data_IF_869125892170
#
_entry.id   IF_869125892170
#
_cell.length_a   1.000
_cell.length_b   1.000
_cell.length_c   1.000
_cell.angle_alpha   90.00
_cell.angle_beta   90.00
_cell.angle_gamma   90.00
#
_symmetry.space_group_name_H-M   'P 1'
#
loop_
_entity.id
_entity.type
_entity.pdbx_description
1 polymer ?
#
# COMPACT_ATOMS: atom_id res chain seq x y z
N UNK A 1 31.03 23.77 -34.37
CA UNK A 1 29.84 24.34 -34.37
C UNK A 1 28.85 23.11 -33.99
N UNK A 2 28.19 22.61 -32.85
CA UNK A 2 27.62 21.64 -32.86
C UNK A 2 25.91 21.80 -33.40
N UNK A 3 25.24 21.22 -33.86
CA UNK A 3 23.72 21.07 -33.25
C UNK A 3 22.90 19.92 -33.04
N UNK A 4 23.05 19.88 -31.46
CA UNK A 4 22.38 18.42 -30.63
C UNK A 4 21.02 18.73 -31.49
N UNK A 5 20.48 17.42 -32.02
CA UNK A 5 19.12 16.80 -31.82
C UNK A 5 18.97 15.66 -31.37
N UNK A 6 18.82 14.97 -30.15
CA UNK A 6 18.43 13.72 -29.81
C UNK A 6 16.90 13.55 -29.33
N UNK A 7 16.68 12.85 -30.36
CA UNK A 7 14.66 12.23 -30.42
C UNK A 7 14.96 11.32 -29.75
N UNK A 8 14.14 11.35 -28.21
CA UNK A 8 14.06 10.48 -27.11
C UNK A 8 12.75 9.67 -28.17
N UNK A 9 12.37 8.48 -27.16
CA UNK A 9 11.83 7.38 -27.55
C UNK A 9 10.46 7.98 -26.90
N UNK A 10 9.29 7.58 -28.01
CA UNK A 10 7.51 8.53 -28.16
C UNK A 10 7.36 6.98 -27.04
N UNK A 11 7.37 7.72 -25.77
CA UNK A 11 6.37 6.98 -24.68
C UNK A 11 4.80 7.33 -25.19
N UNK A 12 3.93 5.61 -25.63
CA UNK A 12 2.96 5.85 -25.81
C UNK A 12 1.38 6.43 -24.70
N UNK A 13 1.24 7.25 -24.57
CA UNK A 13 -0.49 7.58 -23.65
C UNK A 13 -1.21 7.23 -24.14
N UNK A 14 -1.83 5.91 -23.16
CA UNK A 14 -2.26 5.17 -23.19
C UNK A 14 -3.88 5.67 -23.92
N UNK A 15 -4.58 5.87 -24.88
CA UNK A 15 -5.91 6.41 -25.50
C UNK A 15 -6.86 6.07 -24.51
N UNK A 16 -6.82 7.24 -23.74
CA UNK A 16 -8.60 7.70 -22.53
C UNK A 16 -9.48 7.56 -24.04
N UNK A 17 -10.55 6.96 -24.31
CA UNK A 17 -11.91 7.77 -25.19
C UNK A 17 -11.84 8.58 -24.76
N UNK A 18 -11.57 9.88 -25.83
CA UNK A 18 -12.68 11.15 -25.97
C UNK A 18 -13.84 10.79 -26.04
N UNK A 19 -14.50 12.01 -24.87
CA UNK A 19 -16.02 11.82 -24.39
C UNK A 19 -15.98 13.27 -24.93
N UNK A 20 -16.86 13.30 -26.29
CA UNK A 20 -17.68 14.35 -26.91
C UNK A 20 -18.62 15.07 -26.12
N UNK A 21 -18.03 16.23 -26.02
CA UNK A 21 -18.94 17.29 -25.66
C UNK A 21 -19.98 17.59 -24.55
N UNK A 22 -19.64 17.26 -23.49
CA UNK A 22 -19.85 17.83 -22.35
C UNK A 22 -18.50 19.11 -21.66
N UNK A 23 -18.79 20.16 -22.02
CA UNK A 23 -18.24 21.35 -21.30
C UNK A 23 -17.85 20.83 -19.51
N UNK A 24 -16.83 20.34 -19.34
CA UNK A 24 -16.52 19.79 -17.67
C UNK A 24 -16.47 21.22 -17.29
N UNK A 25 -17.45 21.59 -16.45
CA UNK A 25 -17.33 22.84 -15.17
C UNK A 25 -16.02 22.90 -14.29
N UNK A 26 -15.27 24.15 -15.36
CA UNK A 26 -13.54 24.36 -14.61
C UNK A 26 -14.30 24.67 -13.23
N UNK A 27 -13.43 24.10 -12.07
CA UNK A 27 -13.47 24.23 -11.02
C UNK A 27 -12.70 25.80 -10.75
N UNK A 28 -13.36 27.02 -9.55
CA UNK A 28 -13.10 28.21 -9.77
C UNK A 28 -12.49 28.98 -10.91
N UNK A 29 -13.00 29.03 -11.57
CA UNK A 29 -12.40 29.03 -13.16
C UNK A 29 -10.62 28.74 -13.31
N UNK A 30 -10.33 27.61 -12.70
CA UNK A 30 -8.43 27.32 -13.12
C UNK A 30 -8.56 26.74 -14.19
N UNK A 31 -8.59 27.22 -15.55
CA UNK A 31 -8.14 26.91 -16.66
C UNK A 31 -6.92 26.86 -17.01
N UNK A 32 -6.01 27.22 -16.32
CA UNK A 32 -4.49 26.43 -16.27
C UNK A 32 -3.77 26.90 -14.68
N UNK A 33 -3.49 26.14 -14.48
CA UNK A 33 -2.77 25.80 -12.89
C UNK A 33 -0.49 26.40 -13.06
N UNK A 34 -0.57 26.74 -11.90
CA UNK A 34 1.36 26.66 -12.18
C UNK A 34 1.72 25.64 -12.61
N UNK A 35 1.36 24.54 -12.53
CA UNK A 35 1.79 23.04 -13.73
C UNK A 35 1.09 23.28 -15.21
N UNK A 36 0.57 24.02 -15.53
CA UNK A 36 0.04 23.93 -16.81
C UNK A 36 -1.79 23.25 -16.43
N UNK A 37 -2.08 22.43 -15.68
CA UNK A 37 -3.42 21.87 -15.70
C UNK A 37 -4.31 22.62 -15.62
N UNK A 38 -5.27 21.94 -16.05
CA UNK A 38 -6.61 22.10 -15.49
C UNK A 38 -7.22 21.69 -14.38
N UNK A 39 -8.48 22.34 -13.98
CA UNK A 39 -9.01 21.77 -12.64
C UNK A 39 -10.65 21.76 -13.00
N UNK A 40 -11.20 20.42 -13.10
CA UNK A 40 -12.32 19.76 -13.46
C UNK A 40 -12.99 19.08 -11.73
N UNK A 41 -14.14 19.11 -11.93
CA UNK A 41 -14.76 18.71 -11.20
C UNK A 41 -14.70 17.15 -11.38
N UNK A 42 -14.83 16.28 -10.62
CA UNK A 42 -14.95 14.84 -11.26
C UNK A 42 -16.52 14.46 -11.58
N UNK A 43 -16.98 14.41 -12.64
CA UNK A 43 -18.25 13.89 -12.68
C UNK A 43 -19.10 12.70 -12.06
N UNK A 44 -20.34 13.73 -11.71
CA UNK A 44 -20.95 12.24 -10.96
C UNK A 44 -22.96 12.24 -11.38
N UNK A 45 -23.08 11.48 -11.58
CA UNK A 45 -24.91 11.26 -11.72
C UNK A 45 -25.31 11.91 -10.65
N UNK A 46 -26.32 13.26 -10.70
CA UNK A 46 -26.53 13.85 -9.67
C UNK A 46 -27.40 12.67 -8.71
N UNK A 47 -28.48 12.01 -9.61
CA UNK A 47 -29.13 11.11 -9.09
C UNK A 47 -29.12 10.29 -8.28
N UNK A 48 -27.55 9.75 -8.59
CA UNK A 48 -26.80 8.77 -7.39
C UNK A 48 -26.18 9.43 -6.61
N UNK A 49 -25.81 10.76 -6.63
CA UNK A 49 -25.80 11.76 -5.39
C UNK A 49 -26.84 11.55 -4.23
N UNK A 50 -27.79 12.15 -4.80
CA UNK A 50 -29.19 11.96 -4.07
C UNK A 50 -29.73 10.54 -3.40
N UNK A 51 -29.54 9.58 -4.12
CA UNK A 51 -29.92 8.33 -3.54
C UNK A 51 -28.59 8.02 -2.17
N UNK A 52 -27.48 8.52 -2.46
CA UNK A 52 -26.84 8.79 -0.95
C UNK A 52 -27.05 9.75 -0.05
N UNK A 53 -27.54 10.21 -0.30
CA UNK A 53 -28.31 11.33 0.88
C UNK A 53 -29.26 11.23 1.29
N UNK A 54 -30.01 10.90 0.52
CA UNK A 54 -31.75 9.81 1.19
C UNK A 54 -31.18 8.59 1.84
N UNK A 55 -30.58 7.69 1.42
CA UNK A 55 -30.52 6.28 2.21
C UNK A 55 -29.46 6.44 2.78
N UNK A 56 -28.81 7.32 3.27
CA UNK A 56 -27.64 7.12 4.30
C UNK A 56 -27.40 8.51 5.37
N UNK A 57 -28.44 9.45 5.04
CA UNK A 57 -28.65 10.78 5.48
C UNK A 57 -27.39 11.62 5.30
N UNK A 58 -26.75 11.57 4.42
CA UNK A 58 -25.08 12.10 4.22
C UNK A 58 -25.58 13.77 3.41
N UNK A 59 -24.20 14.40 3.98
CA UNK A 59 -24.31 15.59 3.05
C UNK A 59 -23.79 15.20 1.70
N UNK A 60 -24.98 16.36 0.47
CA UNK A 60 -24.65 16.07 -0.47
C UNK A 60 -23.10 15.84 -0.70
N UNK A 61 -22.15 17.14 -0.62
CA UNK A 61 -21.16 17.10 -0.28
C UNK A 61 -20.38 15.71 -0.13
N UNK A 62 -20.86 14.97 1.30
CA UNK A 62 -19.76 13.69 1.01
C UNK A 62 -20.28 12.94 0.52
N UNK A 63 -21.72 12.86 0.20
CA UNK A 63 -22.18 11.76 -0.98
C UNK A 63 -21.98 12.21 -2.73
N UNK A 64 -21.37 13.01 -2.95
CA UNK A 64 -20.90 13.33 -3.89
C UNK A 64 -19.13 12.94 -4.19
N UNK A 65 -18.41 12.98 -3.20
CA UNK A 65 -16.74 12.61 -3.12
C UNK A 65 -17.14 10.84 -2.77
N UNK A 66 -17.88 10.43 -2.17
CA UNK A 66 -18.27 9.23 -2.12
C UNK A 66 -18.46 8.38 -3.75
N UNK A 67 -19.48 9.26 -4.87
CA UNK A 67 -19.93 8.72 -5.80
C UNK A 67 -18.65 9.00 -6.71
N UNK A 68 -18.19 9.69 -6.49
CA UNK A 68 -16.91 10.42 -7.37
C UNK A 68 -15.80 9.81 -6.83
N UNK A 69 -15.45 8.46 -6.00
CA UNK A 69 -14.25 7.67 -5.95
C UNK A 69 -15.19 6.24 -6.23
N UNK A 70 -16.08 6.02 -6.90
CA UNK A 70 -16.63 5.24 -7.41
C UNK A 70 -17.54 3.91 -6.05
N UNK A 71 -17.33 4.33 -5.32
CA UNK A 71 -17.81 3.81 -4.06
C UNK A 71 -19.35 3.49 -4.18
N UNK A 72 -19.96 2.25 -4.21
CA UNK A 72 -21.79 1.91 -4.28
C UNK A 72 -22.46 2.18 -3.32
N UNK A 73 -23.65 3.06 -3.88
CA UNK A 73 -24.52 2.81 -2.75
C UNK A 73 -24.77 2.00 -1.67
N UNK A 74 -24.75 0.43 -1.45
CA UNK A 74 -24.64 -0.37 -0.67
C UNK A 74 -23.49 -0.39 0.09
N UNK A 75 -22.36 0.32 -0.61
CA UNK A 75 -20.89 0.36 0.00
C UNK A 75 -20.53 1.06 1.23
N UNK A 76 -21.68 2.19 1.24
CA UNK A 76 -21.19 3.38 2.15
C UNK A 76 -20.99 2.90 3.67
N UNK A 77 -21.54 1.96 4.18
CA UNK A 77 -21.08 1.26 5.70
C UNK A 77 -20.35 0.65 5.85
N UNK A 78 -19.72 -0.22 4.76
CA UNK A 78 -18.35 -0.66 4.46
C UNK A 78 -17.06 -0.02 4.32
N UNK A 79 -17.42 1.10 3.73
CA UNK A 79 -16.08 2.71 3.47
C UNK A 79 -16.09 3.22 4.43
N UNK A 80 -17.24 4.00 5.52
CA UNK A 80 -17.54 4.96 6.32
C UNK A 80 -17.04 4.46 8.01
N UNK A 81 -17.59 3.06 8.08
CA UNK A 81 -17.36 2.14 9.27
C UNK A 81 -16.28 0.88 9.00
N UNK A 82 -15.43 1.02 8.34
CA UNK A 82 -15.08 -0.31 8.36
C UNK A 82 -14.29 -0.86 9.50
N UNK A 83 -14.74 -2.36 9.59
CA UNK A 83 -14.77 -3.30 10.66
C UNK A 83 -13.02 -3.80 9.77
N UNK A 84 -12.60 -4.60 11.18
CA UNK A 84 -10.88 -5.32 10.85
C UNK A 84 -12.04 -6.49 10.06
N UNK A 85 -12.61 -7.21 10.96
CA UNK A 85 -13.65 -8.33 10.78
C UNK A 85 -14.68 -8.48 9.30
N UNK A 86 -14.77 -7.39 8.79
CA UNK A 86 -15.49 -7.15 7.44
C UNK A 86 -14.12 -7.26 6.17
N UNK A 87 -12.82 -6.42 6.58
CA UNK A 87 -12.61 -6.01 5.83
C UNK A 87 -11.28 -7.29 5.80
N UNK A 88 -10.49 -7.74 6.54
CA UNK A 88 -9.48 -9.02 6.60
C UNK A 88 -9.80 -10.03 6.17
N UNK A 89 -9.26 -10.26 4.93
CA UNK A 89 -9.74 -11.29 4.01
C UNK A 89 -9.18 -12.69 4.97
N UNK A 90 -9.71 -13.93 4.34
CA UNK A 90 -8.64 -15.00 4.74
C UNK A 90 -7.40 -15.23 4.81
N UNK A 91 -6.62 -15.23 5.62
CA UNK A 91 -4.79 -14.86 5.09
C UNK A 91 -4.39 -16.67 4.29
N UNK A 92 -5.20 -17.33 4.24
CA UNK A 92 -4.31 -18.45 3.65
C UNK A 92 -4.59 -18.55 2.07
N UNK A 93 -5.21 -17.24 1.83
CA UNK A 93 -5.52 -17.03 0.47
C UNK A 93 -4.38 -16.46 -0.20
N UNK A 94 -2.86 -16.34 0.75
CA UNK A 94 -1.57 -15.81 0.27
C UNK A 94 -1.10 -16.95 -0.15
N UNK A 95 -0.25 -17.18 -0.90
CA UNK A 95 0.69 -18.35 -1.43
C UNK A 95 1.37 -18.65 0.47
N UNK A 96 1.43 -19.99 0.34
CA UNK A 96 2.25 -20.31 1.20
C UNK A 96 1.98 -19.81 2.82
N UNK A 97 0.72 -18.94 2.88
CA UNK A 97 0.75 -18.62 3.96
C UNK A 97 0.47 -19.63 5.30
N UNK A 98 -0.43 -20.64 5.16
CA UNK A 98 -0.14 -21.44 6.05
C UNK A 98 0.91 -22.36 6.46
N UNK A 99 1.84 -22.65 4.84
CA UNK A 99 3.28 -22.98 5.43
C UNK A 99 3.92 -22.30 5.86
N UNK A 100 4.31 -20.68 5.92
CA UNK A 100 4.82 -19.69 6.31
C UNK A 100 4.38 -19.35 8.32
N UNK A 101 3.48 -19.87 7.93
CA UNK A 101 2.80 -19.48 9.68
C UNK A 101 3.37 -20.67 10.65
N UNK A 102 3.18 -22.04 10.17
CA UNK A 102 3.50 -23.16 10.69
C UNK A 102 5.06 -23.25 10.79
N UNK A 103 6.34 -22.33 9.69
CA UNK A 103 7.58 -22.73 10.06
C UNK A 103 7.89 -21.69 11.42
N UNK A 104 7.17 -20.48 11.42
CA UNK A 104 6.85 -19.23 12.24
C UNK A 104 6.81 -20.06 13.48
N UNK A 105 5.60 -20.39 13.63
CA UNK A 105 5.01 -21.05 15.11
C UNK A 105 6.32 -22.66 15.75
N UNK A 106 6.94 -23.20 14.59
CA UNK A 106 7.52 -24.36 14.68
C UNK A 106 9.32 -23.62 15.70
N UNK A 107 9.10 -22.05 14.77
CA UNK A 107 10.45 -21.50 15.53
C UNK A 107 10.16 -20.82 16.71
N UNK A 108 9.55 -20.63 17.42
CA UNK A 108 8.65 -20.35 18.23
C UNK A 108 8.56 -21.58 19.93
N UNK A 109 7.81 -22.67 19.09
CA UNK A 109 7.85 -23.45 20.19
C UNK A 109 9.43 -24.31 20.33
N UNK A 110 10.21 -24.09 19.27
CA UNK A 110 11.79 -24.84 19.35
C UNK A 110 12.39 -23.89 20.16
N UNK A 111 12.29 -22.26 20.50
CA UNK A 111 13.05 -21.31 20.93
C UNK A 111 14.52 -20.86 20.14
N UNK A 112 13.87 -21.01 18.49
CA UNK A 112 14.88 -20.50 17.52
C UNK A 112 14.67 -19.07 17.77
N UNK A 113 15.81 -18.42 17.15
CA UNK A 113 15.95 -16.99 16.70
C UNK A 113 15.27 -17.11 15.26
N UNK A 114 14.39 -16.03 15.15
CA UNK A 114 13.37 -15.31 14.35
C UNK A 114 14.22 -13.66 14.12
N UNK A 115 14.74 -14.06 12.76
CA UNK A 115 15.56 -12.72 12.17
C UNK A 115 14.12 -11.90 11.52
N UNK A 116 14.07 -10.59 11.90
CA UNK A 116 13.31 -9.99 11.07
C UNK A 116 13.92 -9.06 10.01
N UNK A 117 14.21 -9.00 9.30
CA UNK A 117 14.37 -8.11 8.22
C UNK A 117 13.12 -6.99 7.41
N UNK A 118 13.50 -5.70 7.85
CA UNK A 118 12.41 -5.02 7.41
C UNK A 118 13.33 -3.78 6.42
N UNK A 119 12.32 -3.12 5.30
CA UNK A 119 12.44 -1.72 4.57
C UNK A 119 12.69 -0.42 5.65
N UNK A 120 13.52 -0.07 4.86
CA UNK A 120 14.01 1.38 5.99
C UNK A 120 12.49 2.54 6.38
N UNK A 121 11.73 2.27 5.15
CA UNK A 121 10.45 3.48 5.18
C UNK A 121 9.24 3.15 6.71
N UNK A 122 8.32 3.46 6.87
CA UNK A 122 7.40 3.56 7.58
C UNK A 122 6.77 2.33 8.04
N UNK A 123 6.72 1.67 7.04
CA UNK A 123 5.76 0.16 6.74
C UNK A 123 6.84 -0.55 7.08
N UNK A 124 7.67 -0.53 6.68
CA UNK A 124 8.97 -1.77 7.00
C UNK A 124 9.59 -1.92 8.53
N UNK A 125 9.48 -0.26 8.63
CA UNK A 125 9.65 -0.34 10.85
C UNK A 125 8.68 -0.98 11.12
N UNK A 126 7.14 -0.32 11.21
CA UNK A 126 6.01 -0.62 11.77
C UNK A 126 5.95 -1.97 11.43
N UNK A 127 5.82 -3.04 10.56
CA UNK A 127 5.86 -4.27 10.63
C UNK A 127 6.68 -4.96 10.94
N UNK A 128 7.83 -4.30 11.11
CA UNK A 128 9.22 -5.09 11.64
C UNK A 128 9.12 -4.94 13.86
N UNK A 129 8.40 -4.03 14.09
CA UNK A 129 8.14 -3.69 15.37
C UNK A 129 7.20 -4.69 16.02
N UNK A 130 6.33 -4.53 15.03
CA UNK A 130 4.43 -5.57 14.96
C UNK A 130 5.17 -7.20 15.36
N UNK A 131 5.79 -7.74 14.62
CA UNK A 131 6.02 -8.78 14.58
C UNK A 131 6.94 -9.27 15.53
N UNK A 132 7.92 -8.49 15.57
CA UNK A 132 9.40 -8.50 16.72
C UNK A 132 8.44 -8.44 18.37
N UNK A 133 7.15 -7.52 18.18
CA UNK A 133 6.44 -7.61 19.44
C UNK A 133 5.43 -9.21 19.71
N UNK A 134 4.76 -9.40 19.21
CA UNK A 134 4.41 -10.25 18.23
C UNK A 134 5.39 -11.55 18.86
N UNK A 135 6.26 -11.74 17.90
CA UNK A 135 7.44 -12.73 19.00
C UNK A 135 7.35 -12.90 20.26
N UNK A 136 7.98 -11.87 20.80
CA UNK A 136 8.16 -11.62 22.20
C UNK A 136 6.83 -11.92 22.98
N UNK A 137 5.97 -11.29 22.90
CA UNK A 137 4.09 -11.74 23.69
C UNK A 137 4.31 -12.87 23.79
N UNK A 138 4.49 -13.80 22.89
CA UNK A 138 4.30 -15.49 22.93
C UNK A 138 5.75 -15.77 23.83
N UNK A 139 6.23 -15.66 23.75
CA UNK A 139 7.61 -16.10 24.47
C UNK A 139 8.72 -16.91 23.99
N UNK A 140 8.76 -16.03 22.21
CA UNK A 140 10.21 -15.94 21.46
C UNK A 140 10.82 -15.14 21.01
N UNK A 141 12.13 -16.07 20.54
CA UNK A 141 13.55 -14.45 20.53
C UNK A 141 13.38 -14.45 18.60
N UNK A 142 13.66 -12.82 19.33
CA UNK A 142 13.79 -12.04 17.68
C UNK A 142 15.03 -11.05 17.50
N UNK A 143 15.57 -11.07 16.59
CA UNK A 143 16.37 -9.73 16.04
C UNK A 143 15.53 -8.87 15.04
N UNK A 144 15.92 -8.08 15.01
CA UNK A 144 15.77 -7.22 14.04
C UNK A 144 16.91 -6.22 12.98
N UNK A 145 16.48 -6.62 11.40
CA UNK A 145 17.23 -5.50 11.08
C UNK A 145 16.71 -4.58 9.62
N UNK A 146 17.22 -3.58 10.08
CA UNK A 146 16.50 -2.52 9.12
C UNK A 146 17.80 -2.09 8.82
N UNK A 147 17.87 -2.08 7.16
CA UNK A 147 19.26 -1.82 6.60
C UNK A 147 19.28 0.10 6.24
N UNK A 148 20.25 -0.14 6.60
CA UNK A 148 20.73 1.44 5.66
C UNK A 148 21.04 1.80 4.46
N UNK A 149 20.06 2.64 3.94
CA UNK A 149 19.59 3.19 2.96
C UNK A 149 20.79 3.53 1.92
N UNK A 150 21.71 4.22 2.29
CA UNK A 150 22.38 4.76 1.54
C UNK A 150 23.70 3.89 1.31
N UNK A 151 23.81 2.98 2.33
CA UNK A 151 25.36 1.87 2.58
C UNK A 151 24.97 0.25 2.12
N UNK A 152 23.66 -0.03 2.01
CA UNK A 152 23.10 -1.05 2.03
C UNK A 152 22.37 -0.93 0.94
N UNK A 153 21.84 -0.15 0.41
CA UNK A 153 20.82 -0.33 -0.40
C UNK A 153 19.71 -0.79 -0.02
N UNK A 154 18.71 -1.13 -1.40
CA UNK A 154 17.60 -1.44 -1.15
C UNK A 154 16.81 -3.15 -0.83
N UNK A 155 15.83 -3.70 0.05
CA UNK A 155 15.87 -5.17 0.21
C UNK A 155 17.22 -5.98 0.47
N UNK A 156 16.84 -6.93 1.29
CA UNK A 156 17.42 -8.60 1.60
C UNK A 156 18.59 -8.14 1.03
N UNK A 157 20.18 -8.46 1.22
CA UNK A 157 21.18 -8.55 1.36
C UNK A 157 22.14 -9.49 2.20
N UNK A 158 22.93 -10.40 1.21
CA UNK A 158 23.74 -11.30 2.22
C UNK A 158 24.19 -10.93 2.87
N UNK A 159 24.78 -10.19 3.14
CA UNK A 159 25.70 -9.66 4.58
C UNK A 159 24.86 -9.29 5.80
N UNK A 160 23.54 -8.91 5.33
CA UNK A 160 22.84 -8.37 6.58
C UNK A 160 21.97 -9.61 6.89
N UNK A 161 21.67 -10.66 5.92
CA UNK A 161 21.35 -12.04 6.63
C UNK A 161 22.14 -12.78 7.21
N UNK A 162 23.39 -12.39 6.79
CA UNK A 162 24.63 -13.61 7.25
C UNK A 162 24.67 -12.85 8.71
N UNK A 163 24.48 -11.70 8.83
CA UNK A 163 24.56 -10.92 9.97
C UNK A 163 23.71 -11.47 10.91
N UNK A 164 22.51 -11.30 10.56
CA UNK A 164 21.29 -12.21 11.79
C UNK A 164 21.49 -13.31 12.37
N UNK A 165 22.29 -14.21 11.35
CA UNK A 165 22.48 -15.97 11.53
C UNK A 165 23.87 -15.53 12.82
N UNK A 166 24.61 -14.72 12.10
CA UNK A 166 26.39 -14.61 12.89
C UNK A 166 25.82 -14.11 14.31
N UNK A 167 25.33 -13.20 14.16
CA UNK A 167 25.46 -12.05 15.85
C UNK A 167 24.16 -12.50 16.62
N UNK A 168 23.29 -13.21 16.59
CA UNK A 168 22.37 -13.47 16.92
C UNK A 168 21.36 -15.08 16.68
N UNK A 169 21.82 -15.80 15.91
CA UNK A 169 21.59 -17.36 15.86
C UNK A 169 20.48 -17.55 15.19
N UNK A 170 20.19 -16.59 14.39
CA UNK A 170 18.96 -16.35 13.39
C UNK A 170 18.97 -17.98 12.56
N UNK A 171 17.94 -18.72 13.03
CA UNK A 171 17.39 -19.94 11.88
C UNK A 171 16.38 -19.58 11.18
N UNK A 172 15.64 -18.76 11.12
CA UNK A 172 14.64 -18.55 9.96
C UNK A 172 14.66 -17.03 9.91
N UNK A 173 14.42 -16.31 8.57
CA UNK A 173 14.62 -15.09 8.29
C UNK A 173 13.08 -15.01 7.88
N UNK A 174 12.45 -13.53 8.59
CA UNK A 174 11.18 -13.29 7.88
C UNK A 174 11.75 -11.95 7.41
N UNK A 175 11.30 -11.44 6.03
CA UNK A 175 11.43 -9.90 5.19
C UNK A 175 9.88 -9.80 5.47
N UNK A 176 9.56 -8.26 6.07
CA UNK A 176 8.80 -7.71 5.76
C UNK A 176 9.19 -6.21 5.13
N UNK A 177 8.01 -5.70 4.31
CA UNK A 177 7.72 -4.86 3.13
C UNK A 177 8.93 -4.96 2.11
N UNK A 178 9.86 -6.16 1.42
CA UNK A 178 10.72 -6.28 0.74
C UNK A 178 10.94 -7.73 0.53
N UNK A 179 11.49 -7.92 -0.23
CA UNK A 179 11.81 -9.41 -0.61
C UNK A 179 11.19 -10.21 -2.30
N UNK A 180 10.56 -9.13 -2.86
CA UNK A 180 10.20 -9.64 -4.14
C UNK A 180 11.31 -9.10 -5.03
N UNK A 181 11.69 -9.73 -6.05
CA UNK A 181 12.18 -9.44 -7.53
C UNK A 181 11.21 -8.66 -8.42
#
# INVERSE_FOLDING_TARGET
MCPSSLAGPDIGTADHPRHDGAETARVLGVARSLTGRQWLERPVDPRTVQTFVQRWELSELTARVLAGRGIGVEDVPGFLAPTLRDLLPDPDRFLDMGQGAERLAGAIMQNECIGIFGDYDVDGATSSALLSRFVRAVGGRTAVHIPDRIKEGYGPNTAAILGLKDSHGASVVVTVDCGTL
#
